data_IF_487336764258
#
_entry.id   IF_487336764258
#
_cell.length_a   1.000
_cell.length_b   1.000
_cell.length_c   1.000
_cell.angle_alpha   90.00
_cell.angle_beta   90.00
_cell.angle_gamma   90.00
#
_symmetry.space_group_name_H-M   'P 1'
#
loop_
_entity.id
_entity.type
_entity.pdbx_description
1 polymer ?
#
# COMPACT_ATOMS: atom_id res chain seq x y z
N UNK A 1 -17.20 -7.21 13.35
CA UNK A 1 -15.60 -6.31 12.78
C UNK A 1 -16.29 -4.88 12.23
N UNK A 2 -15.62 -3.80 12.84
CA UNK A 2 -16.28 -2.62 11.73
C UNK A 2 -15.66 -2.33 10.83
N UNK A 3 -16.64 -1.92 9.29
CA UNK A 3 -16.39 -2.27 8.21
C UNK A 3 -16.47 -0.52 7.64
N UNK A 4 -15.80 -0.25 6.88
CA UNK A 4 -15.86 0.98 6.67
C UNK A 4 -17.09 1.33 6.12
N UNK A 5 -18.30 2.08 5.97
CA UNK A 5 -19.40 1.91 5.14
C UNK A 5 -19.18 2.87 3.54
N UNK A 6 -18.41 3.85 3.52
CA UNK A 6 -17.94 4.67 2.24
C UNK A 6 -16.78 4.51 1.97
N UNK A 7 -16.34 4.74 1.29
CA UNK A 7 -15.02 3.94 0.34
C UNK A 7 -14.21 3.61 0.97
N UNK A 8 -14.05 1.93 0.96
CA UNK A 8 -13.55 1.47 1.72
C UNK A 8 -12.30 1.23 1.51
N UNK A 9 -11.26 1.71 2.03
CA UNK A 9 -9.40 1.86 1.58
C UNK A 9 -9.24 0.60 2.11
N UNK A 10 -8.17 -0.32 1.60
CA UNK A 10 -7.18 -1.41 1.99
C UNK A 10 -6.54 -0.93 2.99
N UNK A 11 -5.92 -1.56 3.78
CA UNK A 11 -4.45 -1.23 4.59
C UNK A 11 -2.97 -1.01 3.28
N UNK A 12 -3.32 -1.57 2.55
CA UNK A 12 -2.52 -1.93 1.36
C UNK A 12 -2.33 -0.67 0.40
N UNK A 13 -3.51 -0.24 -0.08
CA UNK A 13 -3.25 1.17 -0.73
C UNK A 13 -3.09 1.95 -0.07
N UNK A 14 -3.47 1.99 1.65
CA UNK A 14 -2.95 3.35 2.70
C UNK A 14 -0.94 3.41 2.57
N UNK A 15 -0.90 2.06 2.81
CA UNK A 15 0.17 2.01 2.72
C UNK A 15 1.31 2.56 1.32
N UNK A 16 0.71 2.02 0.04
CA UNK A 16 1.19 3.17 -0.64
C UNK A 16 1.06 4.13 -1.10
N UNK A 17 -0.01 4.41 -0.99
CA UNK A 17 0.04 6.15 -0.73
C UNK A 17 0.96 6.76 0.18
N UNK A 18 1.43 6.13 1.58
CA UNK A 18 2.53 6.77 2.43
C UNK A 18 3.42 6.74 1.56
N UNK A 19 3.81 5.53 1.13
CA UNK A 19 5.42 5.51 0.43
C UNK A 19 5.34 6.07 -1.14
N UNK A 20 4.09 6.48 -1.23
CA UNK A 20 4.05 7.40 -2.43
C UNK A 20 4.49 8.89 -2.39
N UNK A 21 3.93 9.52 -1.27
CA UNK A 21 4.06 10.54 -0.31
C UNK A 21 5.44 10.97 0.17
N UNK A 22 6.05 10.22 0.66
CA UNK A 22 7.69 10.28 0.80
C UNK A 22 8.63 9.81 -0.28
N UNK A 23 8.05 10.22 -1.64
CA UNK A 23 8.87 9.59 -2.97
C UNK A 23 9.31 8.33 -3.07
N UNK A 24 9.04 7.19 -2.71
CA UNK A 24 9.52 6.08 -2.79
C UNK A 24 7.87 5.23 -3.87
N UNK A 25 8.34 4.50 -4.26
CA UNK A 25 7.75 3.65 -5.20
C UNK A 25 7.85 2.88 -4.72
N UNK A 26 6.27 2.23 -4.64
CA UNK A 26 5.39 0.99 -3.98
C UNK A 26 5.93 -0.08 -4.56
N UNK A 27 5.91 -0.63 -5.53
CA UNK A 27 6.38 -1.13 -6.91
C UNK A 27 7.76 -1.39 -6.70
N UNK A 28 8.45 -1.05 -6.17
CA UNK A 28 9.87 -1.23 -6.37
C UNK A 28 10.63 -1.78 -4.88
N UNK A 29 10.17 -1.74 -3.97
CA UNK A 29 9.92 -2.27 -2.49
C UNK A 29 10.03 -3.12 -2.09
N UNK A 30 11.19 -4.34 -2.03
CA UNK A 30 11.32 -5.52 -1.88
C UNK A 30 11.96 -5.94 0.04
N UNK A 31 11.23 -6.93 0.06
CA UNK A 31 12.11 -7.06 1.38
C UNK A 31 12.59 -8.98 1.51
N UNK A 32 13.64 -9.27 1.69
CA UNK A 32 13.79 -10.71 1.72
C UNK A 32 13.21 -11.45 3.21
N UNK A 33 12.08 -12.17 3.01
CA UNK A 33 11.37 -13.16 4.37
C UNK A 33 11.55 -14.37 3.74
N UNK A 34 12.43 -15.18 4.95
CA UNK A 34 12.26 -16.73 4.22
C UNK A 34 13.25 -17.30 3.34
N UNK A 35 13.95 -16.46 3.21
CA UNK A 35 15.32 -16.79 1.89
C UNK A 35 14.00 -16.36 0.21
N UNK A 36 12.93 -15.74 0.55
CA UNK A 36 11.97 -15.29 -0.69
C UNK A 36 12.27 -13.88 -1.21
N UNK A 37 11.63 -12.99 -1.83
CA UNK A 37 11.70 -12.16 -2.19
C UNK A 37 10.11 -11.58 -2.21
N UNK A 38 9.98 -10.74 -1.22
CA UNK A 38 8.52 -10.67 -0.80
C UNK A 38 8.45 -9.12 -0.83
N UNK A 39 7.49 -8.57 -1.87
CA UNK A 39 6.92 -6.99 -1.98
C UNK A 39 6.54 -5.94 -0.55
N UNK A 40 7.04 -4.38 0.14
CA UNK A 40 6.66 -4.19 1.15
C UNK A 40 5.11 -4.03 1.02
N UNK A 41 4.10 -4.04 0.02
CA UNK A 41 3.17 -3.27 -0.22
C UNK A 41 2.33 -4.52 -0.51
N UNK A 42 2.41 -5.87 -0.26
CA UNK A 42 2.09 -7.08 -0.28
C UNK A 42 1.57 -7.16 -2.00
N UNK A 43 1.03 -8.49 -2.43
CA UNK A 43 0.82 -9.39 -3.48
C UNK A 43 0.30 -8.30 -4.30
N UNK A 44 -1.53 -7.81 -3.71
CA UNK A 44 -2.53 -7.11 -4.46
C UNK A 44 -1.58 -5.67 -5.00
N UNK A 45 -2.43 -4.99 -6.22
CA UNK A 45 -1.77 -4.25 -6.88
C UNK A 45 -2.12 -2.66 -5.59
N UNK A 46 -1.35 -2.05 -4.92
CA UNK A 46 -2.36 -1.10 -4.02
C UNK A 46 -2.77 0.28 -4.99
N UNK A 47 -3.67 0.33 -4.77
CA UNK A 47 -4.00 2.00 -5.63
C UNK A 47 -3.74 3.08 -4.60
N UNK A 48 -2.59 3.88 -5.50
CA UNK A 48 -2.36 5.41 -4.36
C UNK A 48 -3.99 6.29 -4.32
N UNK A 49 -4.11 6.14 -3.17
CA UNK A 49 -5.47 7.43 -2.72
C UNK A 49 -5.40 8.24 -3.41
N UNK A 50 -5.91 8.82 -4.50
CA UNK A 50 -5.71 10.50 -4.20
C UNK A 50 -6.83 10.72 -3.96
N UNK A 51 -7.65 10.22 -3.49
CA UNK A 51 -9.08 11.04 -2.77
C UNK A 51 -8.88 11.68 -1.72
N UNK A 52 -7.71 11.73 -1.02
CA UNK A 52 -7.24 11.54 0.53
C UNK A 52 -6.14 12.55 0.44
N UNK A 53 -5.25 13.06 -0.62
CA UNK A 53 -4.73 13.89 -0.73
C UNK A 53 -5.03 15.54 -0.95
N UNK A 54 -4.39 16.18 -0.67
CA UNK A 54 -4.86 17.77 -0.22
C UNK A 54 -4.35 18.62 -1.19
#
# INVERSE_FOLDING_TARGET
GHAAVEDPVSVHDFHATVLHLLGLDPWQLFYKRSGLEERLTGIEEPRVVTEILA
#
